data_IF_304060259360
#
_entry.id   IF_304060259360
#
_cell.length_a   1.000
_cell.length_b   1.000
_cell.length_c   1.000
_cell.angle_alpha   90.00
_cell.angle_beta   90.00
_cell.angle_gamma   90.00
#
_symmetry.space_group_name_H-M   'P 1'
#
loop_
_entity.id
_entity.type
_entity.pdbx_description
1 polymer ?
#
# COMPACT_ATOMS: atom_id res chain seq x y z
N UNK A 1 27.65 21.54 4.57
CA UNK A 1 27.54 19.97 4.92
C UNK A 1 26.07 19.96 3.94
N UNK A 2 25.80 19.61 2.89
CA UNK A 2 24.96 18.87 1.96
C UNK A 2 24.13 17.88 2.62
N UNK A 3 22.81 18.23 3.14
CA UNK A 3 22.07 17.41 3.88
C UNK A 3 21.85 16.45 2.57
N UNK A 4 22.14 15.22 2.30
CA UNK A 4 21.96 13.96 1.45
C UNK A 4 20.62 13.83 2.02
N UNK A 5 19.46 14.46 1.13
CA UNK A 5 18.19 14.55 0.94
C UNK A 5 17.83 12.80 0.25
N UNK A 6 17.43 11.93 1.05
CA UNK A 6 17.50 10.66 1.08
C UNK A 6 16.38 10.39 0.31
N UNK A 7 16.49 9.64 -1.23
CA UNK A 7 15.43 9.83 -2.19
C UNK A 7 14.39 9.15 -2.02
N UNK A 8 14.30 8.28 -1.09
CA UNK A 8 13.06 7.58 -0.39
C UNK A 8 12.44 8.47 0.28
N UNK A 9 12.91 9.43 1.12
CA UNK A 9 11.95 10.25 1.38
C UNK A 9 11.24 11.42 0.93
N UNK A 10 11.73 11.74 -0.42
CA UNK A 10 11.30 12.74 -1.24
C UNK A 10 10.70 12.07 -2.04
N UNK A 11 10.44 10.90 -2.35
CA UNK A 11 9.51 10.09 -2.82
C UNK A 11 7.98 9.66 -2.29
N UNK A 12 8.53 9.85 -0.62
CA UNK A 12 7.17 9.29 0.22
C UNK A 12 6.50 11.19 0.37
N UNK A 13 7.19 12.17 0.12
CA UNK A 13 7.03 13.00 0.25
C UNK A 13 5.78 13.84 -1.10
N UNK A 14 6.30 13.21 -1.84
CA UNK A 14 5.52 13.20 -3.30
C UNK A 14 3.96 12.51 -3.70
N UNK A 15 4.08 11.64 -2.34
CA UNK A 15 2.78 11.04 -2.47
C UNK A 15 1.73 11.48 -1.03
N UNK A 16 2.65 12.50 -0.27
CA UNK A 16 1.77 13.12 0.60
C UNK A 16 0.39 13.62 0.70
N UNK A 17 -0.47 13.41 1.17
CA UNK A 17 -1.83 14.12 0.51
C UNK A 17 -2.31 14.82 2.70
N UNK A 18 -2.77 15.98 2.39
CA UNK A 18 -3.43 16.45 3.92
C UNK A 18 -4.02 15.22 4.77
N UNK A 19 -3.73 14.90 5.93
CA UNK A 19 -4.57 13.87 6.74
C UNK A 19 -3.78 12.61 6.62
N UNK A 20 -2.98 11.96 5.74
CA UNK A 20 -2.19 10.82 5.37
C UNK A 20 -0.50 10.91 5.98
N UNK A 21 -0.31 10.00 6.36
CA UNK A 21 1.37 9.49 6.84
C UNK A 21 2.18 8.91 6.06
N UNK A 22 3.28 9.11 5.73
CA UNK A 22 3.36 8.07 4.89
C UNK A 22 5.27 7.83 5.17
N UNK A 23 5.53 6.39 5.40
CA UNK A 23 7.28 6.97 6.31
C UNK A 23 7.98 5.37 5.64
N UNK A 24 8.91 5.06 5.83
CA UNK A 24 9.64 4.13 5.24
C UNK A 24 10.70 3.65 6.21
N UNK A 25 11.25 2.36 6.12
CA UNK A 25 12.33 1.99 6.82
C UNK A 25 13.43 0.85 6.02
N UNK A 26 14.81 1.05 6.04
CA UNK A 26 15.66 0.67 5.52
C UNK A 26 15.33 -0.75 6.51
N UNK A 27 15.64 -1.77 5.60
CA UNK A 27 15.42 -3.34 6.70
C UNK A 27 16.98 -3.41 7.02
N UNK A 28 16.84 -3.68 8.35
CA UNK A 28 18.08 -4.35 8.88
C UNK A 28 17.73 -5.07 9.88
N UNK A 29 19.24 -5.78 10.19
CA UNK A 29 19.39 -7.22 11.01
C UNK A 29 19.01 -6.53 12.33
N UNK A 30 17.95 -7.52 13.16
CA UNK A 30 17.03 -7.00 14.33
C UNK A 30 16.04 -6.46 14.37
N UNK A 31 15.15 -5.88 13.09
CA UNK A 31 14.31 -5.57 13.03
C UNK A 31 13.42 -6.94 13.17
N UNK A 32 13.54 -7.75 12.85
CA UNK A 32 12.54 -9.31 13.70
C UNK A 32 12.15 -8.89 15.51
N UNK A 33 13.00 -8.31 15.70
CA UNK A 33 13.05 -8.42 17.43
C UNK A 33 11.90 -7.24 17.94
N UNK A 34 11.61 -6.43 16.50
CA UNK A 34 10.50 -4.84 17.04
C UNK A 34 9.19 -5.91 16.96
N UNK A 35 9.28 -7.08 16.25
CA UNK A 35 7.76 -7.97 16.21
C UNK A 35 7.07 -8.03 18.33
N UNK A 36 5.94 -7.17 18.33
CA UNK A 36 5.25 -7.24 19.80
C UNK A 36 4.99 -8.59 19.88
N UNK A 37 4.68 -9.40 20.85
CA UNK A 37 3.89 -10.97 21.02
C UNK A 37 2.68 -11.19 20.40
N UNK A 38 1.81 -10.47 19.88
CA UNK A 38 0.73 -10.28 19.18
C UNK A 38 1.07 -10.64 17.66
N UNK A 39 2.11 -9.83 17.46
CA UNK A 39 2.37 -10.12 16.18
C UNK A 39 3.51 -11.48 15.42
N UNK A 40 4.55 -11.20 16.59
CA UNK A 40 5.52 -12.52 16.35
C UNK A 40 4.32 -13.84 16.12
N UNK A 41 3.33 -13.67 16.71
CA UNK A 41 2.47 -15.27 16.51
C UNK A 41 2.25 -15.77 15.50
N UNK A 42 2.23 -14.36 14.32
CA UNK A 42 1.34 -14.63 13.39
C UNK A 42 2.87 -15.17 12.51
N UNK A 43 4.04 -14.80 12.87
CA UNK A 43 5.20 -15.19 12.10
C UNK A 43 6.14 -16.39 12.62
N UNK A 44 5.61 -17.30 13.67
CA UNK A 44 6.33 -18.27 14.39
C UNK A 44 7.28 -19.29 13.32
N UNK A 45 6.28 -19.65 11.77
CA UNK A 45 7.17 -20.62 11.00
C UNK A 45 7.64 -19.57 9.75
N UNK A 46 7.48 -18.41 10.27
CA UNK A 46 8.47 -17.70 8.92
C UNK A 46 9.57 -17.81 9.07
N UNK A 47 10.12 -17.82 7.88
CA UNK A 47 12.01 -17.78 7.79
C UNK A 47 12.10 -16.44 8.98
N UNK A 48 13.52 -16.55 8.92
CA UNK A 48 14.21 -14.78 9.66
C UNK A 48 13.95 -13.54 8.80
N UNK A 49 14.02 -13.84 7.55
CA UNK A 49 13.80 -12.83 6.32
C UNK A 49 12.11 -12.15 6.24
N UNK A 50 11.50 -13.00 6.20
CA UNK A 50 10.22 -12.60 6.21
C UNK A 50 9.95 -11.67 7.30
N UNK A 51 9.88 -12.28 8.89
CA UNK A 51 9.84 -11.43 10.03
C UNK A 51 10.98 -10.20 10.31
N UNK A 52 11.78 -10.00 9.79
CA UNK A 52 12.61 -8.94 9.42
C UNK A 52 12.43 -7.82 8.89
N UNK A 53 11.34 -8.28 7.53
CA UNK A 53 10.55 -7.38 6.55
C UNK A 53 9.11 -6.81 7.21
N UNK A 54 8.74 -7.93 8.43
CA UNK A 54 7.04 -8.15 8.36
C UNK A 54 7.85 -6.54 10.52
N UNK A 55 9.03 -6.80 10.65
CA UNK A 55 9.20 -6.38 11.63
C UNK A 55 9.64 -4.78 11.27
N UNK A 56 10.61 -4.24 10.20
CA UNK A 56 10.56 -3.32 9.83
C UNK A 56 9.52 -2.20 9.63
N UNK A 57 8.87 -3.33 8.98
CA UNK A 57 6.85 -2.62 8.19
C UNK A 57 6.14 -1.63 9.63
N UNK A 58 6.35 -2.94 10.73
CA UNK A 58 5.76 -2.28 11.64
C UNK A 58 6.14 -0.99 12.33
N UNK A 59 7.46 -1.04 12.49
CA UNK A 59 8.61 0.14 12.95
C UNK A 59 8.27 1.56 12.19
N UNK A 60 8.26 1.62 11.13
CA UNK A 60 7.36 2.36 10.09
C UNK A 60 6.55 3.06 10.49
N UNK A 61 5.44 2.07 10.75
CA UNK A 61 4.06 2.03 11.18
C UNK A 61 3.54 2.79 12.49
N UNK A 62 4.18 2.16 12.98
CA UNK A 62 4.17 2.74 15.10
C UNK A 62 4.96 3.73 14.66
N UNK A 63 6.32 4.24 14.05
CA UNK A 63 6.83 5.59 14.03
C UNK A 63 5.33 7.06 13.40
N UNK A 64 4.85 6.33 12.43
CA UNK A 64 3.76 7.40 11.73
C UNK A 64 2.82 7.43 12.69
N UNK A 65 2.46 6.23 13.80
CA UNK A 65 0.78 6.34 14.43
C UNK A 65 1.04 7.33 15.41
N UNK A 66 2.62 7.57 16.21
CA UNK A 66 2.73 8.38 17.29
C UNK A 66 2.61 9.72 16.31
N UNK A 67 2.66 10.17 15.23
CA UNK A 67 2.82 11.31 15.09
C UNK A 67 1.17 11.57 14.65
N UNK A 68 0.10 11.04 14.63
CA UNK A 68 -1.13 11.30 14.34
C UNK A 68 -1.77 11.33 15.51
N UNK A 69 -1.16 12.12 16.72
CA UNK A 69 -1.76 12.63 18.36
C UNK A 69 -2.67 12.09 18.62
N UNK A 70 -3.37 10.89 18.16
CA UNK A 70 -4.58 10.13 18.56
C UNK A 70 -4.10 9.44 20.10
N UNK A 71 -5.20 10.20 21.02
CA UNK A 71 -5.70 10.49 22.33
C UNK A 71 -5.45 8.57 22.79
N UNK A 72 -5.49 7.59 21.94
CA UNK A 72 -5.75 6.38 22.70
C UNK A 72 -4.27 5.12 21.93
N UNK A 73 -3.90 5.87 21.12
CA UNK A 73 -2.73 5.17 20.58
C UNK A 73 -1.32 4.97 21.76
N UNK A 74 -1.59 3.86 22.05
CA UNK A 74 -0.30 3.82 23.36
C UNK A 74 1.03 3.63 22.75
N UNK A 75 2.48 3.94 22.94
CA UNK A 75 3.31 3.82 22.19
C UNK A 75 3.97 2.80 21.33
N UNK A 76 3.57 1.23 22.13
CA UNK A 76 3.79 0.12 21.52
C UNK A 76 2.30 -0.46 21.17
N UNK A 77 1.70 0.15 20.19
CA UNK A 77 0.23 -0.50 19.12
C UNK A 77 1.02 -1.42 18.57
N UNK A 78 0.02 -2.74 19.23
CA UNK A 78 0.09 -3.91 18.09
C UNK A 78 -0.58 -3.61 17.04
N UNK A 79 0.08 -4.00 15.74
CA UNK A 79 -0.33 -3.98 14.41
C UNK A 79 -0.57 -5.71 14.11
N UNK A 80 -1.55 -6.72 14.47
CA UNK A 80 -1.93 -7.58 14.28
C UNK A 80 -1.90 -7.77 12.79
N UNK A 81 -1.41 -9.29 12.53
CA UNK A 81 -2.10 -10.18 11.07
C UNK A 81 -3.53 -10.74 11.02
N UNK A 82 -4.53 -10.19 10.35
CA UNK A 82 -5.43 -11.11 10.03
C UNK A 82 -5.69 -12.30 9.20
N UNK A 83 -6.20 -13.43 9.42
CA UNK A 83 -6.67 -13.97 8.37
C UNK A 83 -6.33 -14.22 7.38
N UNK A 84 -7.40 -12.90 6.50
CA UNK A 84 -6.44 -12.59 4.97
C UNK A 84 -5.25 -12.09 4.71
N UNK A 85 -4.21 -11.78 5.65
CA UNK A 85 -2.91 -11.32 5.74
C UNK A 85 -2.98 -10.15 6.05
N UNK A 86 -4.03 -9.14 6.18
CA UNK A 86 -3.95 -7.82 6.02
C UNK A 86 -4.08 -6.95 7.33
N UNK A 87 -3.01 -6.32 7.90
CA UNK A 87 -2.72 -5.36 8.81
C UNK A 87 -4.52 -5.14 9.78
N UNK A 88 -4.28 -5.32 10.72
CA UNK A 88 -5.18 -4.99 11.81
C UNK A 88 -4.72 -3.85 12.52
N UNK A 89 -5.49 -2.21 12.21
CA UNK A 89 -5.47 -1.51 12.47
C UNK A 89 -6.09 -0.81 13.81
N UNK A 90 -5.59 -0.45 15.15
CA UNK A 90 -6.18 0.70 15.98
C UNK A 90 -7.61 0.75 15.74
N UNK A 91 -8.72 1.23 16.69
CA UNK A 91 -10.05 1.78 15.89
C UNK A 91 -9.59 3.28 15.86
N UNK A 92 -10.31 3.49 14.80
CA UNK A 92 -10.30 4.73 13.88
C UNK A 92 -8.93 5.29 12.72
N UNK A 93 -8.31 4.26 13.09
CA UNK A 93 -7.00 4.31 11.95
C UNK A 93 -7.62 3.17 10.69
N UNK A 94 -7.03 4.06 9.72
CA UNK A 94 -6.57 3.35 8.05
C UNK A 94 -5.55 2.90 7.98
N UNK A 95 -4.77 2.40 7.70
CA UNK A 95 -3.57 2.08 6.93
C UNK A 95 -3.31 1.04 6.27
N UNK A 96 -1.85 0.73 5.56
CA UNK A 96 -1.05 0.25 4.65
C UNK A 96 0.47 -0.58 4.90
N UNK A 97 0.64 -1.28 4.49
CA UNK A 97 2.16 -1.63 4.75
C UNK A 97 3.09 -2.54 3.48
N UNK A 98 3.97 -2.55 2.95
CA UNK A 98 4.68 -3.06 2.09
C UNK A 98 5.83 -3.08 2.46
N UNK A 99 6.99 -4.02 1.76
CA UNK A 99 7.85 -4.13 1.79
C UNK A 99 8.49 -5.37 0.51
N UNK A 100 9.55 -4.26 0.18
CA UNK A 100 10.84 -5.08 -0.68
C UNK A 100 11.78 -6.54 0.14
N UNK A 101 12.79 -6.60 -0.26
CA UNK A 101 13.98 -6.87 -0.49
C UNK A 101 14.60 -5.95 0.82
N UNK A 102 15.14 -4.70 0.41
CA UNK A 102 15.73 -3.44 1.37
C UNK A 102 14.79 -2.64 2.05
N UNK A 103 14.00 -2.27 1.54
CA UNK A 103 12.83 -1.46 2.38
C UNK A 103 11.07 -1.95 2.80
N UNK A 104 11.10 -1.07 3.60
CA UNK A 104 9.84 -1.51 4.17
C UNK A 104 8.70 -0.26 4.55
N UNK A 105 8.03 -0.10 3.87
CA UNK A 105 6.74 1.45 4.14
C UNK A 105 5.84 0.88 4.53
N UNK A 106 5.30 2.29 5.10
CA UNK A 106 4.03 2.26 5.81
C UNK A 106 2.85 3.36 5.29
N UNK A 107 1.93 3.90 5.03
CA UNK A 107 0.89 4.67 4.91
C UNK A 107 -0.40 4.64 5.83
N UNK A 108 -0.65 5.56 6.73
CA UNK A 108 -1.41 5.37 8.04
C UNK A 108 -2.23 6.85 7.86
N UNK A 109 -3.82 6.72 8.67
CA UNK A 109 -4.48 8.13 8.52
C UNK A 109 -5.23 8.00 9.12
N UNK A 110 -6.59 8.93 9.86
CA UNK A 110 -7.29 8.74 10.65
C UNK A 110 -8.19 8.65 9.43
N UNK A 111 -9.38 7.30 10.08
CA UNK A 111 -10.87 7.03 9.29
C UNK A 111 -11.95 8.04 8.81
N UNK A 112 -11.66 8.85 9.64
CA UNK A 112 -12.16 10.43 9.22
C UNK A 112 -12.19 10.95 8.03
N UNK A 113 -10.32 11.16 7.42
CA UNK A 113 -9.79 11.30 6.71
C UNK A 113 -10.55 10.71 5.59
N UNK A 114 -9.61 9.38 5.77
CA UNK A 114 -9.40 7.69 4.59
C UNK A 114 -10.45 6.94 5.05
N UNK A 115 -11.58 6.39 4.11
CA UNK A 115 -11.74 5.16 4.32
C UNK A 115 -10.91 3.91 4.13
N UNK A 116 -10.14 3.89 3.39
CA UNK A 116 -9.10 2.74 2.72
C UNK A 116 -7.90 3.74 2.47
N UNK A 117 -6.50 2.92 2.79
CA UNK A 117 -5.56 2.93 1.95
C UNK A 117 -4.73 1.82 1.93
N UNK A 118 -4.15 1.73 0.75
CA UNK A 118 -3.54 0.77 0.10
C UNK A 118 -2.11 1.31 -0.42
N UNK A 119 -1.10 0.83 0.11
CA UNK A 119 0.54 0.54 -0.54
C UNK A 119 1.18 -0.60 -1.02
N UNK A 120 2.17 -0.24 -2.03
CA UNK A 120 3.12 -0.57 -2.47
C UNK A 120 4.64 -0.56 -2.82
N UNK A 121 5.24 -1.01 -3.18
CA UNK A 121 7.03 -0.44 -2.86
C UNK A 121 7.67 -2.08 -3.99
N UNK A 122 7.95 -1.91 -5.16
CA UNK A 122 9.04 -2.36 -5.88
C UNK A 122 10.33 -1.63 -6.59
N UNK A 123 11.35 -2.82 -6.84
CA UNK A 123 12.27 -1.71 -7.33
C UNK A 123 11.62 -1.04 -8.71
N UNK A 124 12.38 -0.07 -8.94
CA UNK A 124 12.42 0.53 -10.04
C UNK A 124 12.71 0.01 -11.09
N UNK A 125 12.58 -1.70 -11.67
CA UNK A 125 13.00 -2.31 -12.61
C UNK A 125 11.88 -3.05 -14.23
N UNK A 126 12.17 -2.74 -14.63
CA UNK A 126 11.54 -3.46 -16.21
C UNK A 126 10.82 -4.88 -15.33
N UNK A 127 9.14 -4.65 -15.35
CA UNK A 127 8.35 -6.39 -15.52
C UNK A 127 9.16 -7.20 -15.93
N UNK A 128 9.37 -8.15 -15.79
CA UNK A 128 9.67 -9.44 -16.58
C UNK A 128 8.03 -9.33 -17.67
N UNK A 129 8.43 -9.48 -18.90
CA UNK A 129 7.98 -9.61 -20.57
C UNK A 129 6.49 -10.75 -19.86
N UNK A 130 7.18 -12.12 -19.33
CA UNK A 130 6.39 -12.80 -19.24
C UNK A 130 5.19 -12.76 -18.12
N UNK A 131 5.20 -11.88 -17.12
CA UNK A 131 3.89 -11.42 -16.46
C UNK A 131 3.67 -10.24 -17.10
N UNK A 132 3.83 -9.27 -17.88
CA UNK A 132 2.84 -7.74 -18.72
C UNK A 132 1.37 -8.67 -18.79
N UNK A 133 1.20 -9.92 -19.42
CA UNK A 133 -0.45 -9.89 -20.15
C UNK A 133 -0.65 -10.71 -18.85
N UNK A 134 -0.34 -10.62 -17.48
CA UNK A 134 -1.34 -11.67 -16.36
C UNK A 134 -0.94 -10.10 -15.56
N UNK A 135 -0.54 -9.20 -15.63
CA UNK A 135 -0.60 -7.83 -14.91
C UNK A 135 -1.82 -6.89 -15.35
N UNK A 136 -1.27 -6.55 -17.13
CA UNK A 136 -1.94 -5.69 -17.50
C UNK A 136 -3.08 -5.82 -18.68
N UNK A 137 -4.10 -5.43 -18.39
CA UNK A 137 -5.50 -5.74 -19.35
C UNK A 137 -4.83 -5.34 -20.83
N UNK A 138 -5.52 -5.91 -21.64
CA UNK A 138 -5.11 -5.05 -23.12
C UNK A 138 -5.78 -3.83 -23.43
N UNK A 139 -6.44 -3.13 -22.26
CA UNK A 139 -6.69 -2.14 -22.45
C UNK A 139 -5.53 -1.02 -21.91
N UNK A 140 -5.21 -1.60 -21.02
CA UNK A 140 -3.99 -0.86 -20.34
C UNK A 140 -2.79 -0.98 -21.08
N UNK A 141 -2.15 -2.07 -21.89
CA UNK A 141 -1.48 -2.49 -22.90
C UNK A 141 -1.41 -1.14 -23.86
N UNK A 142 -2.56 -1.13 -24.44
CA UNK A 142 -2.94 -0.42 -25.45
C UNK A 142 -2.65 1.44 -25.39
N UNK A 143 -2.68 1.73 -23.96
CA UNK A 143 -2.75 2.69 -23.37
C UNK A 143 -1.03 2.88 -22.21
N UNK A 144 -0.19 2.11 -22.73
CA UNK A 144 1.07 2.37 -22.63
C UNK A 144 2.14 1.51 -23.17
N UNK A 145 2.34 1.50 -24.60
CA UNK A 145 2.47 0.81 -25.40
C UNK A 145 4.24 0.53 -25.02
N UNK A 146 4.78 -0.96 -24.96
CA UNK A 146 5.97 -0.70 -25.03
C UNK A 146 6.86 -0.14 -23.92
N UNK A 147 6.19 -0.18 -22.46
CA UNK A 147 7.19 0.29 -22.00
C UNK A 147 7.10 -0.99 -20.51
N UNK A 148 8.06 -1.59 -20.37
CA UNK A 148 7.94 -2.52 -19.62
C UNK A 148 7.91 -2.02 -17.78
N UNK A 149 8.60 -0.80 -17.98
CA UNK A 149 8.59 0.34 -16.24
C UNK A 149 7.06 0.72 -16.34
N UNK A 150 6.29 0.83 -17.15
CA UNK A 150 4.55 0.96 -17.08
C UNK A 150 4.32 -0.38 -16.73
N UNK A 151 4.70 -1.43 -17.09
CA UNK A 151 3.77 -2.28 -16.32
C UNK A 151 4.28 -2.57 -14.93
N UNK A 152 5.48 -2.39 -14.46
CA UNK A 152 5.96 -2.38 -13.06
C UNK A 152 5.36 -1.42 -12.09
N UNK A 153 4.55 -0.48 -12.61
CA UNK A 153 4.12 0.47 -12.55
C UNK A 153 2.60 0.39 -12.20
N UNK A 154 1.91 -0.31 -13.21
CA UNK A 154 0.72 -1.22 -13.14
C UNK A 154 0.67 -2.24 -12.12
N UNK A 155 1.86 -2.66 -11.74
CA UNK A 155 1.48 -4.31 -10.98
C UNK A 155 1.94 -3.72 -9.35
N UNK A 156 2.79 -2.41 -9.00
CA UNK A 156 2.60 -1.69 -7.78
C UNK A 156 1.38 -0.85 -7.68
N UNK A 157 0.58 -0.88 -8.96
CA UNK A 157 -0.51 0.28 -8.40
C UNK A 157 -1.92 -1.10 -8.43
N UNK A 158 -1.82 -2.11 -9.04
CA UNK A 158 -3.04 -3.33 -9.00
C UNK A 158 -2.83 -3.29 -7.08
N UNK A 159 -1.73 -3.81 -6.50
CA UNK A 159 -1.24 -4.61 -5.38
C UNK A 159 -1.86 -3.32 -4.24
N UNK A 160 -1.64 -2.03 -4.43
CA UNK A 160 -1.90 -1.02 -3.55
C UNK A 160 -3.39 -0.98 -3.96
N UNK A 161 -4.21 -1.16 -4.63
CA UNK A 161 -5.70 -1.10 -4.58
C UNK A 161 -6.31 -2.52 -4.12
N UNK A 162 -5.98 -3.40 -4.45
CA UNK A 162 -5.72 -4.68 -3.51
C UNK A 162 -6.00 -4.84 -1.85
N UNK A 163 -4.67 -4.15 -1.75
CA UNK A 163 -4.45 -3.77 0.14
C UNK A 163 -5.83 -2.33 0.33
N UNK A 164 -6.13 -1.69 -0.48
CA UNK A 164 -7.23 -0.59 0.07
C UNK A 164 -8.61 -1.35 -0.40
N UNK A 165 -8.81 -2.36 -0.99
CA UNK A 165 -10.33 -3.06 -1.28
C UNK A 165 -10.77 -4.57 -0.58
N UNK A 166 -9.75 -4.67 -0.16
CA UNK A 166 -9.99 -6.13 0.47
C UNK A 166 -10.10 -5.96 1.72
N UNK A 167 -9.56 -5.58 2.76
CA UNK A 167 -10.14 -5.05 3.84
C UNK A 167 -11.77 -4.81 4.13
N UNK A 168 -12.32 -3.77 3.22
CA UNK A 168 -13.50 -3.46 2.80
C UNK A 168 -14.88 -4.35 2.73
N UNK A 169 -14.13 -5.05 1.39
CA UNK A 169 -15.00 -5.95 0.59
C UNK A 169 -14.84 -7.37 1.00
N UNK A 170 -14.09 -7.85 1.38
CA UNK A 170 -13.69 -9.25 1.68
C UNK A 170 -13.46 -10.27 0.20
N UNK A 171 -13.35 -9.42 -0.80
CA UNK A 171 -12.97 -10.00 -1.95
C UNK A 171 -11.65 -10.49 -2.46
N UNK A 172 -11.55 -11.53 -3.08
CA UNK A 172 -10.34 -11.95 -3.91
C UNK A 172 -10.69 -10.97 -5.25
N UNK A 173 -9.53 -10.10 -5.84
CA UNK A 173 -9.79 -9.53 -7.19
C UNK A 173 -8.09 -9.87 -7.70
N UNK A 174 -8.59 -10.55 -9.05
CA UNK A 174 -7.15 -10.59 -9.82
C UNK A 174 -6.92 -9.52 -10.27
N UNK A 175 -5.41 -9.15 -11.17
CA UNK A 175 -5.08 -8.36 -11.78
C UNK A 175 -5.93 -7.51 -12.75
N UNK A 176 -6.71 -8.38 -13.35
CA UNK A 176 -7.39 -8.07 -14.67
C UNK A 176 -9.11 -7.62 -13.66
N UNK A 177 -9.13 -7.47 -13.02
CA UNK A 177 -10.60 -6.91 -12.19
C UNK A 177 -10.22 -5.43 -11.54
N UNK A 178 -8.80 -5.11 -12.07
CA UNK A 178 -8.77 -3.68 -12.12
C UNK A 178 -8.13 -2.74 -12.77
N UNK A 179 -8.80 -2.11 -13.60
CA UNK A 179 -8.40 -1.05 -14.56
C UNK A 179 -7.57 0.01 -13.86
N UNK A 180 -6.33 0.60 -14.35
CA UNK A 180 -5.82 1.43 -13.80
C UNK A 180 -5.60 2.79 -14.94
N UNK A 181 -5.65 3.44 -14.32
CA UNK A 181 -5.23 5.22 -15.33
C UNK A 181 -4.22 5.57 -14.59
N UNK A 182 -2.46 5.37 -14.90
CA UNK A 182 -1.73 6.19 -14.39
C UNK A 182 -1.81 7.98 -14.62
N UNK A 183 -2.09 8.00 -15.53
CA UNK A 183 -2.31 9.64 -15.91
C UNK A 183 -3.38 10.12 -15.46
N UNK A 184 -4.54 9.94 -15.56
CA UNK A 184 -5.46 10.19 -14.47
C UNK A 184 -5.41 10.18 -13.06
N UNK A 185 -4.68 9.25 -12.84
CA UNK A 185 -4.20 8.95 -11.04
C UNK A 185 -5.43 8.06 -10.47
N UNK A 186 -6.36 7.46 -11.20
CA UNK A 186 -8.07 7.01 -10.69
C UNK A 186 -7.74 5.09 -11.03
N UNK A 187 -8.04 4.24 -10.42
CA UNK A 187 -8.21 3.16 -10.30
C UNK A 187 -9.75 2.33 -10.32
N UNK A 188 -10.52 1.73 -11.48
CA UNK A 188 -11.50 1.09 -11.72
C UNK A 188 -11.68 -0.73 -10.75
N UNK A 189 -12.19 -0.81 -9.75
CA UNK A 189 -12.39 -2.23 -9.83
C UNK A 189 -13.65 -2.49 -10.22
N UNK A 190 -13.69 -3.98 -10.59
CA UNK A 190 -15.00 -4.40 -11.50
C UNK A 190 -16.27 -4.50 -10.99
N UNK A 191 -16.34 -4.19 -9.43
CA UNK A 191 -17.02 -4.32 -8.74
C UNK A 191 -17.51 -3.08 -8.37
N UNK A 192 -17.38 -2.14 -8.93
CA UNK A 192 -17.94 -0.77 -8.82
C UNK A 192 -17.03 0.20 -7.54
N UNK A 193 -15.97 -0.02 -7.11
CA UNK A 193 -14.79 0.75 -6.48
C UNK A 193 -14.04 1.59 -7.59
N UNK A 194 -14.24 3.00 -7.49
CA UNK A 194 -13.34 3.59 -7.56
C UNK A 194 -12.41 4.28 -6.64
N UNK A 195 -11.03 4.35 -6.74
CA UNK A 195 -9.70 4.67 -5.80
C UNK A 195 -9.06 5.56 -6.69
N UNK A 196 -8.54 6.70 -6.13
CA UNK A 196 -7.81 7.66 -6.30
C UNK A 196 -6.18 6.98 -6.33
N UNK A 197 -5.69 6.70 -7.12
CA UNK A 197 -4.14 5.76 -7.08
C UNK A 197 -2.84 6.92 -7.68
N UNK A 198 -2.14 7.35 -7.12
CA UNK A 198 -0.92 7.85 -6.96
C UNK A 198 0.26 6.89 -7.38
N UNK A 199 0.80 6.93 -8.41
CA UNK A 199 2.18 6.08 -8.22
C UNK A 199 3.72 7.17 -9.01
N UNK A 200 4.71 6.50 -8.15
CA UNK A 200 5.84 7.87 -8.42
C UNK A 200 7.15 6.54 -8.63
N UNK A 201 8.02 6.68 -9.10
CA UNK A 201 9.11 6.32 -9.93
C UNK A 201 10.51 7.04 -9.84
N UNK A 202 11.38 6.51 -8.66
CA UNK A 202 12.54 7.19 -8.38
C UNK A 202 13.85 5.79 -8.81
N UNK A 203 14.49 5.56 -7.15
CA UNK A 203 14.91 4.52 -6.65
C UNK A 203 14.03 3.33 -6.48
N UNK A 204 12.65 3.33 -6.18
CA UNK A 204 11.93 2.56 -6.63
C UNK A 204 10.37 3.03 -7.86
N UNK A 205 9.61 2.02 -7.37
CA UNK A 205 8.44 2.82 -7.76
C UNK A 205 7.39 2.21 -6.64
N UNK A 206 6.77 3.69 -6.18
CA UNK A 206 5.82 3.32 -5.12
C UNK A 206 4.33 3.87 -5.28
N UNK A 207 3.11 2.42 -5.04
CA UNK A 207 2.17 3.62 -5.65
C UNK A 207 1.29 3.07 -3.93
N UNK A 208 0.55 4.41 -4.17
CA UNK A 208 -0.48 4.60 -2.97
C UNK A 208 -2.04 4.51 -3.79
N UNK A 209 -2.77 3.68 -2.67
CA UNK A 209 -4.21 3.96 -3.29
C UNK A 209 -5.28 4.24 -2.21
N UNK A 210 -5.90 5.18 -2.63
CA UNK A 210 -6.92 5.45 -1.51
C UNK A 210 -8.57 5.87 -1.52
N UNK A 211 -9.40 5.83 -0.36
CA UNK A 211 -10.71 6.18 -0.78
C UNK A 211 -10.69 7.12 0.36
N UNK A 212 -10.85 7.94 0.38
CA UNK A 212 -11.10 9.64 1.06
C UNK A 212 -12.52 9.14 1.37
N UNK A 213 -12.97 9.43 3.07
CA UNK A 213 -14.12 9.45 4.11
C UNK A 213 -14.70 10.81 3.24
N UNK A 214 -16.24 10.35 3.43
CA UNK A 214 -16.95 11.10 3.10
C UNK A 214 -17.27 11.04 1.70
N UNK A 215 -16.70 10.42 0.73
CA UNK A 215 -17.02 10.51 -1.09
C UNK A 215 -18.10 8.93 -0.95
N UNK A 216 -19.17 9.16 -1.02
CA UNK A 216 -20.02 8.18 -1.44
C UNK A 216 -20.45 7.98 -2.93
N UNK A 217 -19.42 7.25 -3.76
CA UNK A 217 -19.64 6.98 -4.76
C UNK A 217 -21.25 6.30 -5.02
N UNK A 218 -21.95 7.17 -5.36
CA UNK A 218 -23.41 6.70 -5.97
C UNK A 218 -23.49 4.93 -6.79
N UNK A 219 -23.52 4.12 -6.22
CA UNK A 219 -23.70 3.01 -6.56
C UNK A 219 -25.26 3.49 -7.47
N UNK A 220 -24.71 3.13 -9.05
CA UNK A 220 -25.63 2.67 -9.87
C UNK A 220 -26.59 1.94 -9.82
N UNK A 221 -27.66 2.32 -9.42
CA UNK A 221 -28.51 1.29 -9.13
C UNK A 221 -29.38 -0.06 -10.54
N UNK A 222 -28.50 -0.94 -10.57
CA UNK A 222 -28.97 -2.12 -11.61
C UNK A 222 -30.23 -2.07 -11.69
N UNK A 223 -31.12 -1.10 -12.11
CA UNK A 223 -32.28 -1.65 -12.52
C UNK A 223 -32.57 -3.13 -12.96
N UNK A 224 -33.40 -3.84 -12.17
CA UNK A 224 -33.23 -5.01 -12.95
C UNK A 224 -35.25 -4.30 -13.73
N UNK A 225 -34.72 -4.69 -14.81
CA UNK A 225 -35.87 -5.13 -16.03
C UNK A 225 -36.14 -6.54 -16.86
#
# INVERSE_FOLDING_TARGET
>A
MSASTDPLAALMASLAEPGLLIGHRIIAPGDEQALLPNEAAHFRNAIAKVRRQSGAARIAARALLQCLNHPDLARDVAIAKARSGAPVWPSGITGSLAHDEQVAIAAVARTTNFLALGIDIEPAEDLPGDLVDVVATPAEQSRYPHSLLHSRQLFAAKEAVYKAVHPLDQIFLDFHDIDVNLEQQTAHVRYGRTLHVKVMSASHVVALASIKAGHSFSTASLGHN
#
